data_IF_320292619535
#
_entry.id   IF_320292619535
#
_cell.length_a   1.000
_cell.length_b   1.000
_cell.length_c   1.000
_cell.angle_alpha   90.00
_cell.angle_beta   90.00
_cell.angle_gamma   90.00
#
_symmetry.space_group_name_H-M   'P 1'
#
loop_
_entity.id
_entity.type
_entity.pdbx_description
1 polymer ?
#
# COMPACT_ATOMS: atom_id res chain seq x y z
N UNK A 1 5.09 13.56 -1.42
CA UNK A 1 5.43 11.92 -1.94
C UNK A 1 4.36 12.08 -3.71
N UNK A 2 5.06 11.45 -4.77
CA UNK A 2 3.89 11.37 -5.72
C UNK A 2 3.18 10.50 -5.45
N UNK A 3 1.89 10.71 -6.37
CA UNK A 3 1.01 9.84 -6.64
C UNK A 3 1.37 8.59 -7.14
N UNK A 4 0.59 7.64 -6.86
CA UNK A 4 1.59 6.10 -7.18
C UNK A 4 1.19 5.90 -8.20
N UNK A 5 1.84 5.48 -9.15
CA UNK A 5 1.48 4.66 -11.00
C UNK A 5 0.29 3.67 -10.51
N UNK A 6 -0.59 3.34 -11.58
CA UNK A 6 -1.21 2.86 -11.57
C UNK A 6 -0.75 1.03 -11.92
N UNK A 7 0.50 1.50 -12.96
CA UNK A 7 0.90 -0.05 -12.96
C UNK A 7 2.74 0.34 -13.41
N UNK A 8 3.69 -0.88 -13.08
CA UNK A 8 4.89 -0.61 -13.27
C UNK A 8 5.70 -1.90 -13.45
N UNK A 9 6.18 -2.21 -14.58
CA UNK A 9 6.37 -3.46 -15.06
C UNK A 9 6.98 -4.11 -14.39
N UNK A 10 6.90 -5.43 -13.65
CA UNK A 10 8.10 -6.27 -12.66
C UNK A 10 8.71 -6.27 -13.35
N UNK A 11 10.26 -7.30 -12.48
CA UNK A 11 11.45 -7.48 -12.84
C UNK A 11 12.45 -6.14 -13.32
N UNK A 12 11.85 -4.92 -13.10
CA UNK A 12 12.64 -3.59 -13.35
C UNK A 12 13.06 -2.77 -12.30
N UNK A 13 13.85 -2.07 -11.85
CA UNK A 13 14.55 -1.39 -11.27
C UNK A 13 13.04 0.04 -10.79
N UNK A 14 12.30 0.35 -11.78
CA UNK A 14 11.22 1.21 -10.91
C UNK A 14 10.02 0.41 -10.35
N UNK A 15 10.18 -1.30 -10.36
CA UNK A 15 9.21 -1.60 -9.71
C UNK A 15 9.48 -1.96 -8.08
N UNK A 16 10.56 -1.59 -8.13
CA UNK A 16 11.29 -1.55 -6.36
C UNK A 16 11.40 -0.16 -5.61
N UNK A 17 11.39 1.03 -7.09
CA UNK A 17 11.69 2.18 -6.25
C UNK A 17 10.15 3.10 -6.52
N UNK A 18 9.04 2.91 -7.18
CA UNK A 18 8.35 3.65 -7.73
C UNK A 18 6.85 3.31 -6.84
N UNK A 19 6.27 3.67 -6.35
CA UNK A 19 4.98 3.09 -6.02
C UNK A 19 3.65 2.80 -6.81
N UNK A 20 3.00 1.52 -6.60
CA UNK A 20 2.11 0.69 -7.88
C UNK A 20 0.93 0.60 -6.72
N UNK A 21 -0.01 1.30 -7.38
CA UNK A 21 -1.61 0.67 -6.32
C UNK A 21 -2.49 1.03 -7.77
N UNK A 22 -3.00 -0.20 -8.00
CA UNK A 22 -4.38 -0.01 -9.08
C UNK A 22 -5.23 0.34 -7.86
N UNK A 23 -6.46 1.35 -8.88
CA UNK A 23 -7.29 2.07 -7.96
C UNK A 23 -8.39 1.06 -7.66
N UNK A 24 -8.70 -0.07 -7.90
CA UNK A 24 -9.60 -1.38 -7.82
C UNK A 24 -10.00 -2.33 -6.39
N UNK A 25 -8.71 -1.70 -5.96
CA UNK A 25 -8.68 -2.11 -4.69
C UNK A 25 -9.00 -1.74 -3.44
N UNK A 26 -9.60 -0.59 -3.29
CA UNK A 26 -10.03 -0.06 -2.47
C UNK A 26 -11.70 -0.23 -2.35
N UNK A 27 -12.05 -1.73 -1.19
CA UNK A 27 -13.66 -2.14 -1.45
C UNK A 27 -14.72 -1.68 -0.59
N UNK A 28 -15.66 -1.59 -0.46
CA UNK A 28 -16.45 -1.10 0.94
C UNK A 28 -15.65 -1.37 2.08
N UNK A 29 -15.53 -2.40 2.55
CA UNK A 29 -15.17 -2.70 3.40
C UNK A 29 -13.63 -3.01 4.45
N UNK A 30 -12.44 -3.23 3.10
CA UNK A 30 -11.31 -3.33 2.88
C UNK A 30 -10.43 -2.88 2.21
N UNK A 31 -9.53 -2.78 2.35
CA UNK A 31 -8.40 -3.04 0.94
C UNK A 31 -7.86 -3.55 0.27
N UNK A 32 -7.87 -4.24 -1.14
CA UNK A 32 -6.72 -5.30 -1.31
C UNK A 32 -6.95 -5.49 -2.56
N UNK A 33 -5.61 -5.80 -2.81
CA UNK A 33 -4.91 -6.11 -4.06
C UNK A 33 -4.54 -7.33 -4.68
N UNK A 34 -4.15 -8.04 -5.64
CA UNK A 34 -3.70 -9.22 -5.66
C UNK A 34 -1.66 -8.37 -5.72
N UNK A 35 -0.73 -9.67 -4.31
CA UNK A 35 0.61 -8.50 -4.74
C UNK A 35 1.43 -10.06 -5.75
N UNK A 36 2.40 -9.78 -6.49
CA UNK A 36 2.92 -8.36 -6.81
C UNK A 36 1.91 -7.82 -7.86
N UNK A 37 1.24 -8.26 -8.63
CA UNK A 37 0.82 -7.53 -10.01
C UNK A 37 -0.54 -6.44 -9.79
N UNK A 38 -1.02 -6.21 -8.46
CA UNK A 38 -1.85 -5.17 -8.48
C UNK A 38 -1.35 -3.81 -7.31
N UNK A 39 -0.31 -4.31 -6.62
CA UNK A 39 0.21 -3.47 -5.43
C UNK A 39 1.46 -3.90 -5.32
N UNK A 40 2.65 -2.99 -5.43
CA UNK A 40 4.02 -3.41 -4.85
C UNK A 40 3.84 -3.10 -3.64
N UNK A 41 5.56 -3.59 -2.96
CA UNK A 41 6.09 -2.59 -2.04
C UNK A 41 6.57 -1.27 -1.61
N UNK A 42 6.65 -0.55 -2.49
CA UNK A 42 6.74 0.89 -2.58
C UNK A 42 4.50 1.13 -2.43
N UNK A 43 3.67 0.53 -3.15
CA UNK A 43 2.64 0.56 -3.14
C UNK A 43 1.71 0.36 -1.54
N UNK A 44 2.18 -0.46 -0.76
CA UNK A 44 2.22 -0.62 0.39
C UNK A 44 2.37 0.46 1.29
N UNK A 45 3.86 0.81 1.27
CA UNK A 45 4.49 2.07 1.72
C UNK A 45 3.71 3.17 1.76
N UNK A 46 3.78 3.68 0.56
CA UNK A 46 2.66 4.53 0.28
C UNK A 46 0.86 4.74 0.84
N UNK A 47 0.26 3.64 1.20
CA UNK A 47 -0.68 3.04 1.95
C UNK A 47 -0.84 3.60 3.01
N UNK A 48 0.12 2.91 4.00
CA UNK A 48 0.53 3.44 4.87
C UNK A 48 0.58 4.32 5.30
N UNK A 49 1.46 5.45 4.73
CA UNK A 49 1.64 7.17 4.82
C UNK A 49 0.47 7.56 4.26
N UNK A 50 -0.37 7.06 3.49
CA UNK A 50 -1.87 7.64 3.38
C UNK A 50 -2.83 7.47 4.87
N UNK A 51 -2.77 6.45 5.31
CA UNK A 51 -3.34 6.23 6.23
C UNK A 51 -3.05 7.11 7.67
N UNK A 52 -1.74 6.93 7.92
CA UNK A 52 -1.16 7.88 9.58
C UNK A 52 -1.62 8.93 8.80
N UNK A 53 -1.27 10.03 7.85
CA UNK A 53 -1.74 10.93 7.63
C UNK A 53 -3.56 11.17 7.36
N UNK A 54 -4.07 10.47 7.11
CA UNK A 54 -5.53 10.63 7.85
C UNK A 54 -6.25 10.14 9.66
N UNK A 55 -4.89 9.51 10.40
CA UNK A 55 -5.20 9.85 11.82
C UNK A 55 -5.01 11.01 12.22
N UNK A 56 -3.80 11.71 11.66
CA UNK A 56 -3.50 12.65 11.99
C UNK A 56 -4.46 14.07 11.67
N UNK A 57 -4.66 13.69 9.87
CA UNK A 57 -5.86 14.88 9.94
C UNK A 57 -6.86 14.96 10.99
N UNK A 58 -7.55 13.47 11.69
CA UNK A 58 -8.68 13.83 12.37
C UNK A 58 -8.71 13.54 14.02
N UNK A 59 -6.87 14.22 14.09
CA UNK A 59 -6.88 13.61 15.58
C UNK A 59 -6.49 12.56 16.76
N UNK A 60 -6.50 11.57 15.61
CA UNK A 60 -6.54 10.01 16.21
C UNK A 60 -5.51 10.04 16.51
N UNK A 61 -5.05 9.48 17.98
CA UNK A 61 -3.35 9.18 18.22
C UNK A 61 -2.61 8.44 17.57
N UNK A 62 -1.56 8.57 16.56
CA UNK A 62 -1.07 7.58 15.48
C UNK A 62 -0.26 5.96 16.03
N UNK A 63 -1.58 5.69 17.00
CA UNK A 63 -0.59 4.22 17.64
C UNK A 63 -1.42 3.00 17.05
N UNK A 64 -0.64 2.51 16.39
CA UNK A 64 -0.92 1.26 15.29
C UNK A 64 -0.46 0.06 15.84
N UNK A 65 -1.34 -0.89 16.21
CA UNK A 65 -0.98 -2.48 16.50
C UNK A 65 -0.83 -2.99 14.92
N UNK A 66 -0.12 -4.10 14.12
CA UNK A 66 0.03 -4.24 13.00
C UNK A 66 0.10 -5.80 13.44
N UNK A 67 -0.36 -6.84 12.67
CA UNK A 67 -0.86 -7.73 12.61
C UNK A 67 -0.85 -8.28 10.90
N UNK A 68 -0.19 -9.72 10.79
CA UNK A 68 0.05 -11.11 9.70
C UNK A 68 -0.12 -12.04 9.85
N UNK A 69 -0.99 -12.13 8.74
CA UNK A 69 -1.65 -13.21 8.47
C UNK A 69 -0.46 -14.49 7.53
N UNK A 70 -0.43 -15.41 7.84
CA UNK A 70 1.05 -16.84 7.07
C UNK A 70 0.87 -16.51 5.85
N UNK A 71 0.81 -15.90 5.02
CA UNK A 71 1.05 -15.43 3.67
C UNK A 71 2.56 -15.19 3.33
N UNK A 72 2.89 -16.02 2.41
CA UNK A 72 4.39 -15.65 2.12
C UNK A 72 5.18 -14.53 1.77
N UNK A 73 4.15 -13.32 1.18
CA UNK A 73 4.75 -12.01 1.12
C UNK A 73 3.86 -11.13 2.79
N UNK A 74 3.42 -11.70 3.17
CA UNK A 74 3.42 -10.76 4.95
C UNK A 74 4.27 -10.51 5.74
N UNK A 75 5.26 -9.39 5.43
CA UNK A 75 6.53 -9.45 5.85
C UNK A 75 6.40 -8.26 6.97
#
# INVERSE_FOLDING_TARGET
>A
MNKPLTEVSENTWSFLRDAMITPTGFREYDARWKFPGEINLAGITALGMGLGTQMHRRGIEPVIAVGNDYREYSV
#
